data_IF_508740240443
#
_entry.id   IF_508740240443
#
_cell.length_a   1.000
_cell.length_b   1.000
_cell.length_c   1.000
_cell.angle_alpha   90.00
_cell.angle_beta   90.00
_cell.angle_gamma   90.00
#
_symmetry.space_group_name_H-M   'P 1'
#
loop_
_entity.id
_entity.type
_entity.pdbx_description
1 polymer ?
#
# COMPACT_ATOMS: atom_id res chain seq x y z
N UNK A 1 -1.42 -29.84 8.92
CA UNK A 1 -0.01 -29.18 8.60
C UNK A 1 -0.38 -28.51 10.07
N UNK A 2 0.87 -28.28 10.55
CA UNK A 2 1.22 -27.71 12.09
C UNK A 2 0.82 -26.05 11.66
N UNK A 3 -0.17 -25.30 12.66
CA UNK A 3 -0.56 -23.86 12.33
C UNK A 3 0.58 -23.54 13.21
N UNK A 4 1.14 -23.82 14.24
CA UNK A 4 1.97 -23.73 15.06
C UNK A 4 2.81 -21.94 14.55
N UNK A 5 3.18 -22.29 13.32
CA UNK A 5 4.40 -21.23 12.66
C UNK A 5 3.58 -20.15 12.34
N UNK A 6 1.93 -20.45 11.93
CA UNK A 6 1.38 -19.01 11.15
C UNK A 6 0.99 -18.05 11.85
N UNK A 7 1.83 -16.52 11.63
CA UNK A 7 1.77 -15.26 12.41
C UNK A 7 0.75 -15.05 11.86
N UNK A 8 0.32 -14.49 10.65
CA UNK A 8 -1.02 -14.48 9.89
C UNK A 8 -1.72 -15.51 9.66
N UNK A 9 -2.98 -15.97 10.04
CA UNK A 9 -3.64 -17.07 10.08
C UNK A 9 -4.93 -16.73 9.33
N UNK A 10 -5.59 -15.19 8.51
CA UNK A 10 -6.11 -15.44 7.96
C UNK A 10 -7.93 -15.43 7.87
N UNK A 11 -8.17 -15.59 9.49
CA UNK A 11 -9.29 -15.55 10.00
C UNK A 11 -9.78 -14.48 10.23
N UNK A 12 -9.41 -12.95 10.21
CA UNK A 12 -9.95 -11.76 9.95
C UNK A 12 -10.46 -10.87 11.73
N UNK A 13 -9.71 -12.17 12.80
CA UNK A 13 -9.72 -11.34 13.38
C UNK A 13 -8.57 -10.67 14.05
N UNK A 14 -8.33 -9.21 14.54
CA UNK A 14 -7.54 -8.77 14.84
C UNK A 14 -6.65 -9.47 16.38
N UNK A 15 -5.38 -10.35 16.13
CA UNK A 15 -4.69 -9.97 17.06
C UNK A 15 -3.05 -9.61 17.67
N UNK A 16 -2.52 -9.77 18.30
CA UNK A 16 -1.02 -9.23 18.68
C UNK A 16 0.10 -10.22 18.42
N UNK A 17 -0.46 -10.74 17.15
CA UNK A 17 0.89 -12.38 16.86
C UNK A 17 2.14 -11.72 16.15
N UNK A 18 2.06 -10.12 15.68
CA UNK A 18 3.37 -9.75 15.38
C UNK A 18 4.24 -9.94 16.06
N UNK A 19 4.41 -9.72 17.17
CA UNK A 19 4.95 -9.71 18.39
C UNK A 19 5.76 -11.29 18.44
N UNK A 20 5.28 -12.18 18.69
CA UNK A 20 5.62 -13.64 18.34
C UNK A 20 7.21 -13.94 17.29
N UNK A 21 6.91 -13.12 16.21
CA UNK A 21 8.03 -13.41 15.32
C UNK A 21 9.60 -13.45 15.90
N UNK A 22 9.81 -14.14 15.39
CA UNK A 22 11.42 -14.17 16.09
C UNK A 22 12.50 -13.27 15.27
N UNK A 23 13.90 -12.95 16.01
CA UNK A 23 14.34 -11.86 15.84
C UNK A 23 14.56 -12.16 14.22
N UNK A 24 14.64 -11.11 13.26
CA UNK A 24 15.09 -10.87 11.97
C UNK A 24 16.55 -11.78 11.57
N UNK A 25 16.27 -11.86 10.36
CA UNK A 25 17.63 -12.65 9.77
C UNK A 25 18.93 -11.97 9.98
N UNK A 26 20.08 -11.79 10.40
CA UNK A 26 21.20 -11.02 10.27
C UNK A 26 21.36 -10.11 8.92
N UNK A 27 21.30 -10.61 7.83
CA UNK A 27 21.01 -9.67 6.87
C UNK A 27 20.03 -8.69 6.91
N UNK A 28 18.47 -9.01 7.58
CA UNK A 28 17.89 -8.36 7.25
C UNK A 28 17.11 -7.81 8.42
N UNK A 29 18.68 -7.68 9.82
CA UNK A 29 18.43 -6.75 11.03
C UNK A 29 18.62 -5.17 10.99
N UNK A 30 17.74 -3.92 11.10
CA UNK A 30 18.48 -3.13 10.67
C UNK A 30 17.88 -2.13 12.40
N UNK A 31 19.13 -1.54 12.68
CA UNK A 31 19.58 -0.08 13.58
C UNK A 31 18.99 1.12 13.75
N UNK A 32 17.73 1.05 12.74
CA UNK A 32 17.32 2.57 12.62
C UNK A 32 16.78 2.73 14.19
N UNK A 33 16.71 4.20 14.26
CA UNK A 33 16.24 4.89 15.96
C UNK A 33 17.01 6.05 15.33
N UNK A 34 16.47 7.39 16.72
CA UNK A 34 15.62 6.20 18.19
C UNK A 34 14.34 5.97 17.75
N UNK A 35 13.07 4.87 18.24
CA UNK A 35 12.13 5.10 18.04
C UNK A 35 11.28 6.12 18.05
N UNK A 36 10.50 6.50 16.75
CA UNK A 36 9.39 7.17 17.02
C UNK A 36 8.77 7.12 17.24
N UNK A 37 8.02 8.07 18.04
CA UNK A 37 6.49 7.64 18.42
C UNK A 37 5.32 7.34 17.67
N UNK A 38 5.16 6.17 17.32
CA UNK A 38 4.16 5.73 16.33
C UNK A 38 2.74 6.84 16.27
N UNK A 39 3.09 7.66 14.85
CA UNK A 39 2.16 8.01 14.44
C UNK A 39 0.85 7.02 13.70
N UNK A 40 -0.18 7.39 14.54
CA UNK A 40 -1.36 6.66 14.28
C UNK A 40 -2.48 7.09 14.86
N UNK A 41 -4.16 7.30 15.03
CA UNK A 41 -3.97 8.13 13.72
C UNK A 41 -5.31 9.32 14.02
N UNK A 42 -4.64 10.20 12.64
CA UNK A 42 -6.37 11.17 12.43
C UNK A 42 -6.67 10.79 11.28
N UNK A 43 -7.86 9.41 11.67
CA UNK A 43 -9.03 9.03 10.79
C UNK A 43 -9.87 10.30 10.70
N UNK A 44 -9.21 10.88 10.49
CA UNK A 44 -10.36 12.61 9.58
C UNK A 44 -9.68 13.09 8.06
N UNK A 45 -10.52 13.63 7.34
CA UNK A 45 -10.96 14.44 6.60
C UNK A 45 -10.59 13.90 5.08
N UNK A 46 -10.94 12.42 4.64
CA UNK A 46 -11.08 12.48 3.39
C UNK A 46 -12.30 11.32 3.25
N UNK A 47 -13.73 11.74 2.99
CA UNK A 47 -14.62 11.37 3.27
C UNK A 47 -14.38 9.90 2.26
N UNK A 48 -13.79 10.48 0.69
CA UNK A 48 -13.52 9.32 -0.27
C UNK A 48 -12.91 8.22 -0.07
N UNK A 49 -11.65 8.42 0.90
CA UNK A 49 -10.95 7.59 1.51
C UNK A 49 -10.99 6.38 2.57
N UNK A 50 -11.97 7.20 3.14
CA UNK A 50 -12.68 6.65 4.22
C UNK A 50 -13.49 5.44 3.87
N UNK A 51 -14.40 5.76 2.69
CA UNK A 51 -15.24 4.97 2.20
C UNK A 51 -14.61 3.61 1.30
N UNK A 52 -13.79 3.93 0.64
CA UNK A 52 -12.42 2.89 -0.07
C UNK A 52 -11.88 2.26 0.70
N UNK A 53 -11.43 2.86 1.74
CA UNK A 53 -10.82 1.83 3.05
C UNK A 53 -12.05 1.06 3.40
N UNK A 54 -13.24 1.49 4.16
CA UNK A 54 -13.97 1.02 4.52
C UNK A 54 -14.90 -0.34 3.99
N UNK A 55 -14.60 0.33 2.39
CA UNK A 55 -14.99 -1.51 1.57
C UNK A 55 -14.00 -2.34 1.33
N UNK A 56 -12.46 -1.67 1.85
CA UNK A 56 -11.18 -2.83 1.63
C UNK A 56 -11.00 -3.50 3.07
N UNK A 57 -11.56 -2.48 4.10
CA UNK A 57 -11.72 -3.19 5.44
C UNK A 57 -12.38 -4.33 5.52
N UNK A 58 -13.79 -4.50 4.92
CA UNK A 58 -15.22 -5.52 4.90
C UNK A 58 -14.50 -6.27 4.18
N UNK A 59 -13.61 -6.60 3.24
CA UNK A 59 -13.61 -7.55 2.16
C UNK A 59 -12.38 -7.83 2.82
N UNK A 60 -11.58 -7.22 3.32
CA UNK A 60 -10.72 -8.23 4.29
C UNK A 60 -10.83 -8.80 5.33
N UNK A 61 -11.70 -8.42 6.26
CA UNK A 61 -12.58 -9.26 7.13
C UNK A 61 -12.66 -10.36 6.35
N UNK A 62 -13.15 -10.04 5.35
CA UNK A 62 -13.85 -11.84 4.81
C UNK A 62 -12.95 -12.50 3.89
N UNK A 63 -11.20 -11.97 3.52
CA UNK A 63 -10.39 -12.32 2.76
C UNK A 63 -10.29 -13.60 3.54
N UNK A 64 -10.47 -14.76 2.79
CA UNK A 64 -9.95 -16.34 3.48
C UNK A 64 -8.84 -16.74 2.34
N UNK A 65 -7.35 -16.48 2.50
CA UNK A 65 -6.91 -16.58 1.72
C UNK A 65 -6.58 -18.44 1.60
N UNK A 66 -5.64 -19.36 0.36
CA UNK A 66 -5.66 -20.63 0.53
C UNK A 66 -4.17 -20.65 1.53
N UNK A 67 -4.02 -22.07 1.77
CA UNK A 67 -3.44 -22.41 2.51
C UNK A 67 -1.55 -22.11 1.59
N UNK A 68 -1.67 -22.31 0.45
CA UNK A 68 0.07 -21.53 0.38
C UNK A 68 -0.05 -20.51 0.03
N UNK A 69 -1.36 -19.13 -0.04
CA UNK A 69 -1.09 -17.60 -0.05
C UNK A 69 -0.58 -17.89 1.17
N UNK A 70 -1.17 -18.32 2.46
CA UNK A 70 -0.81 -18.34 3.91
C UNK A 70 0.49 -18.26 3.88
N UNK A 71 1.19 -19.40 3.37
CA UNK A 71 2.62 -20.08 3.56
C UNK A 71 3.79 -19.15 3.11
N UNK A 72 3.50 -18.44 1.91
CA UNK A 72 4.14 -17.10 1.54
C UNK A 72 3.70 -16.20 1.96
N UNK A 73 2.98 -15.69 2.99
CA UNK A 73 2.87 -14.24 3.82
C UNK A 73 3.61 -14.81 4.68
N UNK A 74 3.42 -15.58 5.64
CA UNK A 74 3.90 -15.68 6.46
C UNK A 74 5.71 -15.70 6.42
N UNK A 75 6.05 -16.63 5.25
CA UNK A 75 7.39 -16.56 4.76
C UNK A 75 8.41 -15.32 4.82
N UNK A 76 7.31 -14.12 4.08
CA UNK A 76 7.63 -12.64 3.86
C UNK A 76 7.74 -12.44 5.13
N UNK A 77 6.94 -12.51 6.17
CA UNK A 77 6.82 -11.96 7.21
C UNK A 77 8.40 -12.16 8.19
N UNK A 78 8.62 -13.43 8.14
CA UNK A 78 10.13 -14.33 8.46
C UNK A 78 11.13 -13.56 8.35
N UNK A 79 11.26 -14.02 6.85
CA UNK A 79 12.19 -13.39 6.56
C UNK A 79 12.53 -11.81 6.28
N UNK A 80 11.74 -11.05 6.43
CA UNK A 80 11.19 -9.82 6.16
C UNK A 80 11.68 -8.89 4.78
N UNK A 81 11.15 -9.87 3.76
CA UNK A 81 11.22 -10.05 2.39
C UNK A 81 10.00 -9.37 1.82
N UNK A 82 10.27 -8.70 1.00
CA UNK A 82 8.65 -7.80 -0.17
C UNK A 82 7.96 -9.39 -0.38
N UNK A 83 6.51 -9.28 -0.83
CA UNK A 83 5.97 -10.03 -1.21
C UNK A 83 5.36 -9.57 -2.73
N UNK A 84 5.62 -10.55 -3.64
CA UNK A 84 5.64 -9.83 -5.05
C UNK A 84 4.15 -10.71 -5.24
N UNK A 85 3.05 -10.18 -5.18
CA UNK A 85 1.60 -10.98 -5.37
C UNK A 85 1.48 -10.31 -6.95
N UNK A 86 1.67 -11.76 -8.10
CA UNK A 86 1.18 -11.88 -9.58
C UNK A 86 -0.87 -12.45 -9.31
N UNK A 87 -1.42 -12.17 -10.25
CA UNK A 87 -2.48 -12.57 -10.72
C UNK A 87 -3.65 -11.22 -11.35
N UNK A 88 -4.77 -11.99 -11.81
CA UNK A 88 -5.53 -11.26 -12.66
C UNK A 88 -6.08 -9.86 -12.19
N UNK A 89 -6.54 -8.74 -12.93
CA UNK A 89 -6.82 -7.92 -12.61
C UNK A 89 -8.28 -8.72 -11.69
N UNK A 90 -8.87 -7.56 -10.28
CA UNK A 90 -9.91 -7.99 -9.39
C UNK A 90 -9.69 -9.60 -8.53
N UNK A 91 -8.30 -10.28 -8.42
CA UNK A 91 -8.37 -11.52 -7.78
C UNK A 91 -8.04 -11.21 -6.19
N UNK A 92 -8.18 -9.93 -6.31
CA UNK A 92 -7.68 -9.05 -4.30
C UNK A 92 -6.56 -9.09 -3.76
N UNK A 93 -5.52 -8.96 -4.85
CA UNK A 93 -3.78 -8.64 -4.42
C UNK A 93 -4.14 -7.06 -3.67
N UNK A 94 -4.77 -6.31 -4.11
CA UNK A 94 -4.65 -4.96 -2.82
C UNK A 94 -5.44 -5.63 -1.53
N UNK A 95 -6.56 -6.17 -1.97
CA UNK A 95 -6.92 -6.40 -0.19
C UNK A 95 -6.37 -6.80 0.80
N UNK A 96 -5.46 -8.09 0.15
CA UNK A 96 -3.86 -8.98 0.89
C UNK A 96 -3.44 -7.78 1.67
N UNK A 97 -3.36 -6.78 1.45
CA UNK A 97 -2.56 -5.87 2.12
C UNK A 97 -3.55 -5.42 3.30
N UNK A 98 -4.53 -5.11 3.10
CA UNK A 98 -5.43 -4.36 4.42
C UNK A 98 -5.92 -6.08 4.88
N UNK A 99 -6.03 -7.02 4.84
CA UNK A 99 -6.46 -7.91 5.74
C UNK A 99 -4.87 -8.36 6.95
N UNK A 100 -4.09 -8.35 6.16
CA UNK A 100 -2.61 -8.59 6.94
C UNK A 100 -2.39 -7.82 8.20
N UNK A 101 -2.64 -6.15 7.30
CA UNK A 101 -2.78 -5.01 8.06
C UNK A 101 -3.94 -4.98 9.11
N UNK A 102 -5.01 -5.15 8.99
CA UNK A 102 -5.91 -5.68 9.64
C UNK A 102 -5.93 -6.58 10.79
N UNK A 103 -5.65 -8.24 10.73
CA UNK A 103 -5.75 -9.03 11.71
C UNK A 103 -4.32 -8.87 11.98
N UNK A 104 -3.29 -8.21 11.71
CA UNK A 104 -2.12 -8.35 13.02
C UNK A 104 -1.32 -6.43 13.49
N UNK A 105 -2.47 -6.28 13.24
CA UNK A 105 -3.07 -4.26 13.96
C UNK A 105 -1.59 -3.81 13.42
N UNK A 106 -1.46 -3.87 12.55
CA UNK A 106 -0.04 -2.92 11.77
C UNK A 106 -0.24 -1.44 11.81
N UNK A 107 -1.89 -1.27 11.61
CA UNK A 107 -2.26 0.56 11.18
C UNK A 107 -2.46 0.19 9.78
N UNK A 108 -2.49 1.50 9.71
CA UNK A 108 -3.17 2.22 7.99
C UNK A 108 -1.81 1.68 6.42
N UNK A 109 -2.39 1.09 6.06
CA UNK A 109 -1.45 0.59 4.96
C UNK A 109 -1.17 1.76 4.24
N UNK A 110 -0.08 1.85 3.54
CA UNK A 110 0.69 3.16 2.68
C UNK A 110 0.44 2.44 1.46
N UNK A 111 -0.03 3.05 0.51
CA UNK A 111 -0.34 3.25 -0.53
C UNK A 111 0.53 3.93 -1.55
N UNK A 112 1.00 3.15 -2.73
CA UNK A 112 1.70 3.71 -3.55
C UNK A 112 1.19 3.63 -4.95
N UNK A 113 0.53 4.11 -5.54
CA UNK A 113 -0.28 3.49 -6.72
C UNK A 113 0.80 3.77 -7.89
N UNK A 114 1.29 2.48 -8.49
CA UNK A 114 2.60 2.92 -9.89
C UNK A 114 1.82 3.52 -10.89
N UNK A 115 2.26 4.31 -11.85
CA UNK A 115 2.10 4.25 -13.46
C UNK A 115 3.29 4.56 -14.17
N UNK A 116 3.53 4.64 -15.51
CA UNK A 116 4.79 4.43 -16.54
C UNK A 116 6.22 5.51 -16.10
N UNK A 117 5.50 6.83 -15.09
CA UNK A 117 6.50 7.65 -14.83
C UNK A 117 6.30 7.89 -13.77
N UNK A 118 6.52 7.28 -12.80
CA UNK A 118 6.62 7.07 -10.86
C UNK A 118 7.67 6.36 -11.14
N UNK A 119 8.74 7.55 -10.56
CA UNK A 119 10.01 7.33 -9.69
C UNK A 119 10.66 6.69 -8.25
N UNK A 120 11.32 6.28 -7.89
CA UNK A 120 11.83 6.36 -6.80
C UNK A 120 11.25 7.09 -6.05
N UNK A 121 12.13 8.64 -5.94
CA UNK A 121 12.12 9.82 -5.10
C UNK A 121 10.34 10.08 -4.78
N UNK A 122 9.49 9.86 -5.74
CA UNK A 122 7.88 9.83 -5.07
C UNK A 122 7.31 8.92 -3.95
N UNK A 123 8.00 8.10 -4.21
CA UNK A 123 7.99 6.99 -3.27
C UNK A 123 8.54 7.38 -1.85
N UNK A 124 10.16 7.41 -1.49
CA UNK A 124 10.58 8.42 -0.48
C UNK A 124 9.84 10.06 -0.07
N UNK A 125 9.86 10.94 -0.64
CA UNK A 125 9.85 12.06 -0.19
C UNK A 125 9.80 13.43 -1.58
N UNK A 126 9.22 14.42 -1.17
CA UNK A 126 8.81 14.72 -1.66
C UNK A 126 9.16 16.49 -1.18
N UNK A 127 10.20 16.95 -1.89
CA UNK A 127 10.32 18.58 -1.68
C UNK A 127 10.26 19.84 -2.35
N UNK A 128 9.17 20.77 -1.53
CA UNK A 128 8.79 21.80 -2.37
C UNK A 128 9.81 22.88 -2.55
N UNK A 129 10.87 23.08 -3.35
CA UNK A 129 11.69 24.23 -2.97
C UNK A 129 11.47 25.68 -3.56
N UNK A 130 10.04 25.71 -4.27
CA UNK A 130 9.86 26.87 -5.16
C UNK A 130 9.11 27.53 -3.89
N UNK A 131 7.88 26.82 -3.21
CA UNK A 131 7.06 27.30 -1.77
C UNK A 131 8.62 27.80 -1.01
N UNK A 132 9.45 27.14 -0.68
CA UNK A 132 10.62 27.49 0.18
C UNK A 132 10.84 29.10 -0.49
N UNK A 133 11.72 29.03 -1.31
CA UNK A 133 12.24 30.30 -2.19
C UNK A 133 11.39 31.82 -2.21
N UNK A 134 9.74 31.17 -2.29
CA UNK A 134 8.74 32.32 -2.16
C UNK A 134 8.69 32.59 -0.64
N UNK A 135 8.96 31.83 0.40
CA UNK A 135 8.84 32.42 1.84
C UNK A 135 10.19 32.93 2.03
N UNK A 136 11.27 32.34 1.65
CA UNK A 136 12.45 33.24 2.18
C UNK A 136 12.43 34.85 1.35
N UNK A 137 11.79 34.50 0.30
CA UNK A 137 11.82 36.13 -0.14
C UNK A 137 10.96 37.14 0.29
N UNK A 138 10.03 36.77 0.81
CA UNK A 138 9.02 37.36 1.72
C UNK A 138 9.70 37.48 3.10
N UNK A 139 10.22 36.80 3.24
CA UNK A 139 11.13 36.99 5.08
C UNK A 139 12.13 37.99 4.75
N UNK A 140 13.07 37.87 3.63
CA UNK A 140 13.34 39.04 3.22
C UNK A 140 13.13 40.12 2.64
N UNK A 141 11.86 40.37 2.48
CA UNK A 141 11.57 42.02 1.98
C UNK A 141 10.27 42.16 3.08
N UNK A 142 10.09 41.30 3.92
CA UNK A 142 8.88 41.85 5.24
C UNK A 142 9.04 42.76 6.19
N UNK A 143 10.24 43.19 6.04
CA UNK A 143 10.34 44.40 7.17
C UNK A 143 10.03 45.40 7.06
N UNK A 144 8.80 45.74 8.05
CA UNK A 144 8.09 46.62 7.75
C UNK A 144 9.02 47.95 8.09
N UNK A 145 8.45 49.10 6.92
CA UNK A 145 8.48 50.54 7.54
C UNK A 145 8.30 50.79 8.44
N UNK A 146 8.65 50.75 9.92
CA UNK A 146 7.96 51.21 11.17
C UNK A 146 8.32 49.95 12.26
N UNK A 147 8.32 49.04 11.88
CA UNK A 147 8.49 48.08 13.07
C UNK A 147 10.08 47.98 14.27
N UNK A 148 9.74 48.06 15.23
CA UNK A 148 11.20 47.91 15.93
C UNK A 148 12.10 47.07 15.41
N UNK A 149 13.68 47.49 15.38
CA UNK A 149 14.54 46.92 15.19
C UNK A 149 14.67 45.63 16.08
N UNK A 150 14.46 44.04 14.58
CA UNK A 150 14.83 43.04 15.78
C UNK A 150 13.42 42.05 15.19
N UNK A 151 12.26 42.18 14.75
CA UNK A 151 11.41 41.15 14.19
C UNK A 151 11.47 41.08 12.83
N UNK A 152 12.85 40.64 11.73
CA UNK A 152 12.87 39.89 10.61
C UNK A 152 11.97 38.64 11.13
N UNK A 153 10.99 38.16 10.48
CA UNK A 153 10.14 37.08 10.49
C UNK A 153 11.09 35.77 10.37
N UNK A 154 11.97 35.20 10.55
CA UNK A 154 13.04 33.88 10.10
C UNK A 154 12.11 33.34 9.53
N UNK A 155 12.68 32.81 8.17
CA UNK A 155 11.70 31.60 7.13
C UNK A 155 11.65 30.49 7.96
N UNK A 156 10.61 29.76 7.81
CA UNK A 156 10.21 29.02 8.27
C UNK A 156 11.18 28.29 7.55
N UNK A 157 11.75 26.52 8.77
CA UNK A 157 13.00 25.53 8.40
C UNK A 157 12.06 24.59 7.73
N UNK A 158 13.51 24.43 6.53
CA UNK A 158 13.52 23.19 5.79
C UNK A 158 12.60 21.84 5.45
N UNK A 159 12.29 21.76 6.83
CA UNK A 159 11.06 20.61 7.16
C UNK A 159 9.86 20.77 6.63
N UNK A 160 9.87 21.76 6.97
CA UNK A 160 8.28 22.66 6.16
C UNK A 160 7.72 22.16 4.99
N UNK A 161 9.10 22.53 4.47
CA UNK A 161 8.85 21.68 2.57
C UNK A 161 8.82 20.60 2.58
N UNK A 162 9.22 19.70 3.22
CA UNK A 162 9.91 17.77 3.17
C UNK A 162 8.57 17.56 3.26
N UNK A 163 7.64 16.10 2.48
CA UNK A 163 6.98 15.32 2.70
C UNK A 163 7.33 14.25 2.11
N UNK A 164 7.55 12.95 3.41
CA UNK A 164 7.90 11.62 3.05
C UNK A 164 6.71 11.05 2.14
N UNK A 165 7.06 10.53 0.98
CA UNK A 165 6.43 9.38 0.61
C UNK A 165 5.86 8.32 1.25
N UNK A 166 5.27 7.22 0.33
CA UNK A 166 4.71 6.39 1.27
C UNK A 166 6.33 5.06 1.66
N UNK A 167 6.49 5.15 0.78
CA UNK A 167 7.64 4.28 1.00
C UNK A 167 8.64 4.67 2.40
N UNK A 168 9.17 6.02 2.07
CA UNK A 168 9.83 6.57 2.92
C UNK A 168 9.49 6.67 4.44
N UNK A 169 7.71 7.25 4.58
CA UNK A 169 7.62 6.84 5.82
C UNK A 169 7.53 5.40 6.03
N UNK A 170 7.21 4.59 5.35
CA UNK A 170 6.79 2.76 5.73
C UNK A 170 8.74 2.71 6.33
N UNK A 171 9.38 3.35 5.95
CA UNK A 171 10.74 3.49 6.35
C UNK A 171 11.08 3.73 7.88
N UNK A 172 10.25 4.84 8.31
CA UNK A 172 10.54 4.69 9.70
C UNK A 172 10.63 4.44 10.86
N UNK A 173 11.70 4.38 11.72
CA UNK A 173 11.84 3.55 13.00
C UNK A 173 10.85 3.31 13.99
N UNK A 174 10.14 2.48 13.33
CA UNK A 174 9.46 2.12 14.25
C UNK A 174 8.90 0.70 15.03
N UNK A 175 8.90 0.64 16.17
CA UNK A 175 8.56 -0.84 16.94
C UNK A 175 8.20 -1.85 16.03
N UNK A 176 7.25 -1.89 15.70
CA UNK A 176 6.15 -3.04 14.95
C UNK A 176 6.65 -2.35 13.23
N UNK A 177 6.59 -3.25 12.16
CA UNK A 177 6.22 -2.73 10.84
C UNK A 177 5.14 -2.11 10.23
N UNK A 178 5.26 -1.08 9.65
CA UNK A 178 4.32 -0.48 8.45
C UNK A 178 3.58 -1.51 7.70
N UNK A 179 2.49 -1.69 7.08
CA UNK A 179 2.33 -2.03 5.47
C UNK A 179 2.30 -1.31 4.82
N UNK A 180 3.32 -1.49 3.47
CA UNK A 180 3.22 -0.68 2.46
C UNK A 180 2.80 -1.75 1.27
N UNK A 181 1.50 -0.82 0.40
CA UNK A 181 1.27 -1.45 -0.84
C UNK A 181 1.80 -0.46 -2.13
N UNK A 182 2.56 -1.22 -2.91
CA UNK A 182 3.25 -0.77 -4.14
C UNK A 182 2.57 -1.17 -5.13
N UNK A 183 1.28 -0.78 -5.83
CA UNK A 183 0.32 -1.57 -6.21
C UNK A 183 0.34 -1.03 -8.28
N UNK A 184 0.31 -2.08 -9.10
CA UNK A 184 0.64 -2.70 -10.26
C UNK A 184 1.94 -1.90 -10.85
N UNK A 185 3.27 -2.70 -10.24
CA UNK A 185 4.42 -2.11 -10.29
C UNK A 185 5.05 -2.62 -11.90
N UNK A 186 4.74 -3.23 -12.25
CA UNK A 186 4.48 -3.59 -13.63
C UNK A 186 4.30 -2.19 -14.67
N UNK A 187 3.68 -1.07 -14.41
CA UNK A 187 3.51 -0.04 -14.94
C UNK A 187 4.23 0.88 -15.32
N UNK A 188 5.09 0.31 -14.16
CA UNK A 188 6.58 1.23 -14.52
C UNK A 188 7.42 1.14 -15.18
N UNK A 189 8.51 2.33 -15.56
CA UNK A 189 9.54 2.08 -16.69
C UNK A 189 11.06 1.10 -15.51
N UNK A 190 12.03 0.62 -16.82
CA UNK A 190 12.76 -0.89 -16.37
C UNK A 190 13.33 -0.30 -15.29
N UNK A 191 13.81 1.22 -14.78
CA UNK A 191 14.82 1.96 -13.83
C UNK A 191 14.13 1.41 -12.44
N UNK A 192 12.58 1.71 -12.38
CA UNK A 192 11.87 1.46 -10.70
C UNK A 192 12.57 0.52 -10.11
N UNK A 193 12.04 -0.65 -10.50
CA UNK A 193 12.30 -1.84 -10.16
C UNK A 193 13.61 -2.08 -9.56
N UNK A 194 14.64 -1.68 -10.41
CA UNK A 194 15.99 -2.02 -9.68
C UNK A 194 16.24 -0.63 -8.68
N UNK A 195 16.26 0.35 -9.15
CA UNK A 195 16.20 1.30 -7.64
C UNK A 195 15.62 1.51 -6.62
N UNK A 196 14.29 0.62 -6.30
CA UNK A 196 13.82 0.13 -5.58
C UNK A 196 14.48 -1.30 -4.57
N UNK A 197 14.87 -1.87 -5.28
CA UNK A 197 16.10 -2.72 -4.57
C UNK A 197 17.20 -2.71 -3.61
N UNK A 198 17.65 -1.72 -4.14
CA UNK A 198 18.53 -0.88 -3.05
C UNK A 198 18.17 -0.29 -1.71
N UNK A 199 17.47 0.44 -1.71
CA UNK A 199 16.53 1.30 -0.62
C UNK A 199 15.83 -0.05 0.10
N UNK A 200 15.33 -1.16 -0.44
CA UNK A 200 14.85 -2.41 -0.15
C UNK A 200 16.22 -3.39 1.04
N UNK A 201 16.90 -3.22 0.17
CA UNK A 201 18.59 -3.93 0.61
C UNK A 201 19.26 -2.97 1.78
N UNK A 202 18.96 -1.53 1.65
CA UNK A 202 19.76 -1.09 3.02
C UNK A 202 18.70 -0.45 4.04
N UNK A 203 17.46 -0.86 3.59
CA UNK A 203 16.59 -0.15 4.52
C UNK A 203 16.05 0.96 5.03
N UNK A 204 17.52 1.72 4.35
CA UNK A 204 17.57 3.19 4.68
C UNK A 204 17.40 3.89 3.49
N UNK A 205 17.18 5.35 3.51
CA UNK A 205 17.48 6.47 2.43
C UNK A 205 18.25 7.69 3.27
N UNK A 206 18.57 8.49 2.40
CA UNK A 206 19.17 9.89 2.50
C UNK A 206 18.00 11.11 2.59
N UNK A 207 17.94 12.42 2.78
CA UNK A 207 17.31 13.32 2.19
C UNK A 207 18.59 14.07 1.85
N UNK A 208 19.58 14.75 0.93
CA UNK A 208 20.21 15.57 0.77
C UNK A 208 19.60 17.12 0.98
N UNK A 209 18.68 17.62 0.96
CA UNK A 209 18.54 18.80 1.65
C UNK A 209 18.51 19.03 3.06
N UNK A 210 18.15 17.75 4.09
CA UNK A 210 18.57 17.89 5.00
C UNK A 210 19.99 17.51 5.55
N UNK A 211 20.53 16.58 5.08
CA UNK A 211 22.50 16.19 5.05
C UNK A 211 23.06 17.41 5.11
N UNK A 212 22.61 18.46 4.10
CA UNK A 212 23.24 19.23 3.91
C UNK A 212 23.35 20.30 4.91
N UNK A 213 22.11 20.19 5.78
CA UNK A 213 22.34 21.26 6.70
C UNK A 213 22.25 20.68 8.58
N UNK A 214 22.74 19.39 8.52
CA UNK A 214 22.72 18.63 9.20
C UNK A 214 23.80 19.09 10.66
N UNK A 215 24.60 19.81 10.40
CA UNK A 215 25.71 20.26 10.79
C UNK A 215 24.74 21.81 11.94
N UNK A 216 24.44 22.27 11.48
CA UNK A 216 23.44 23.82 12.18
C UNK A 216 22.57 23.01 12.52
N UNK A 217 21.31 21.85 11.73
CA UNK A 217 19.81 21.49 12.28
C UNK A 217 20.02 19.90 11.93
N UNK A 218 20.42 19.52 13.11
CA UNK A 218 20.98 18.29 13.22
C UNK A 218 19.33 16.93 13.58
N UNK A 219 18.37 17.89 13.65
CA UNK A 219 16.59 17.10 14.16
C UNK A 219 15.82 17.90 13.56
N UNK A 220 15.07 17.76 12.21
CA UNK A 220 14.38 18.38 11.11
C UNK A 220 12.88 17.71 11.55
N UNK A 221 11.65 18.36 11.70
CA UNK A 221 9.97 17.61 11.85
C UNK A 221 10.29 17.98 9.93
N UNK A 222 10.01 16.71 9.64
CA UNK A 222 8.76 16.56 8.27
C UNK A 222 7.24 15.85 8.71
N UNK A 223 6.93 15.99 7.61
CA UNK A 223 5.36 15.75 7.20
C UNK A 223 5.79 14.35 6.54
N UNK A 224 4.32 13.33 7.40
CA UNK A 224 4.46 12.00 6.62
C UNK A 224 3.83 11.78 5.46
N UNK A 225 3.90 10.63 4.62
CA UNK A 225 2.12 10.44 3.74
C UNK A 225 1.29 10.87 4.70
N UNK A 226 1.01 9.69 5.91
CA UNK A 226 -0.33 10.11 6.45
C UNK A 226 -0.49 10.81 7.26
N UNK A 227 0.28 12.04 7.24
CA UNK A 227 0.11 13.60 7.72
C UNK A 227 0.15 13.45 9.10
N UNK A 228 1.38 13.00 9.37
CA UNK A 228 1.67 12.95 11.21
C UNK A 228 3.10 13.42 10.72
N UNK A 229 3.58 14.60 11.87
CA UNK A 229 4.57 14.99 12.06
C UNK A 229 6.15 14.32 12.57
N UNK A 230 7.33 13.75 12.06
CA UNK A 230 8.09 12.91 12.74
C UNK A 230 9.94 13.91 12.44
N UNK A 231 10.47 13.74 13.08
CA UNK A 231 11.46 14.30 13.16
C UNK A 231 12.82 13.13 12.61
N UNK A 232 13.13 13.87 11.99
CA UNK A 232 14.43 13.11 10.96
C UNK A 232 15.78 13.85 11.27
N UNK A 233 16.78 13.26 12.03
CA UNK A 233 18.07 13.30 12.37
C UNK A 233 19.16 12.99 11.35
N UNK A 234 20.02 13.70 11.34
CA UNK A 234 21.40 13.90 10.59
C UNK A 234 20.72 13.60 8.79
N UNK A 235 19.52 13.84 8.88
CA UNK A 235 18.84 13.59 7.38
C UNK A 235 19.22 12.27 6.50
N UNK A 236 19.10 11.34 7.15
CA UNK A 236 19.04 10.21 6.79
C UNK A 236 17.48 9.41 8.01
N UNK A 237 17.05 8.45 6.92
CA UNK A 237 15.86 7.52 7.42
C UNK A 237 16.24 6.37 7.42
N UNK A 238 16.24 5.59 8.11
CA UNK A 238 16.34 4.06 8.44
C UNK A 238 15.40 3.23 9.17
N UNK A 239 14.99 2.13 8.70
CA UNK A 239 13.63 1.23 9.77
C UNK A 239 14.70 0.98 10.90
N UNK A 240 13.75 0.51 11.57
CA UNK A 240 14.08 -0.02 12.85
C UNK A 240 13.25 -1.71 12.19
N UNK A 241 11.94 -1.56 12.61
CA UNK A 241 11.26 -3.11 11.74
C UNK A 241 10.76 -2.55 10.49
N UNK A 242 11.70 -3.79 9.48
CA UNK A 242 11.39 -3.56 8.18
C UNK A 242 9.76 -3.55 7.78
N UNK A 243 9.46 -2.95 7.07
CA UNK A 243 8.04 -2.95 6.28
C UNK A 243 7.54 -4.09 5.66
N UNK A 244 6.53 -4.52 6.23
CA UNK A 244 5.56 -5.54 5.72
C UNK A 244 5.33 -5.12 4.03
N UNK A 245 6.21 -5.34 2.84
CA UNK A 245 6.00 -4.50 1.38
C UNK A 245 4.90 -5.86 1.03
N UNK A 246 3.85 -5.66 -0.12
CA UNK A 246 3.23 -5.97 -0.76
C UNK A 246 3.76 -5.24 -2.21
N UNK A 247 4.28 -6.34 -3.09
CA UNK A 247 4.48 -5.45 -4.73
C UNK A 247 2.85 -6.19 -5.36
N UNK A 248 2.18 -5.40 -5.98
CA UNK A 248 0.92 -6.26 -6.96
C UNK A 248 1.48 -6.04 -8.42
N UNK A 249 1.38 -6.86 -9.36
CA UNK A 249 1.36 -6.70 -10.66
C UNK A 249 0.39 -7.75 -11.25
N UNK A 250 -0.38 -7.16 -12.21
CA UNK A 250 -1.18 -8.02 -13.22
C UNK A 250 -0.56 -8.83 -14.44
N UNK A 251 0.86 -8.93 -14.33
CA UNK A 251 1.64 -9.84 -15.34
C UNK A 251 1.48 -8.73 -16.66
N UNK A 252 1.81 -7.81 -16.97
CA UNK A 252 1.98 -6.90 -17.96
C UNK A 252 3.14 -7.24 -18.23
N UNK A 253 4.27 -7.02 -17.87
CA UNK A 253 5.60 -7.52 -18.21
C UNK A 253 6.45 -8.06 -17.30
N UNK A 254 7.14 -8.26 -17.79
CA UNK A 254 7.95 -9.57 -16.95
C UNK A 254 9.23 -8.85 -16.03
N UNK A 255 9.49 -8.86 -14.99
CA UNK A 255 10.04 -8.32 -13.95
C UNK A 255 11.90 -9.07 -14.13
N UNK A 256 13.17 -8.02 -14.10
CA UNK A 256 14.56 -8.46 -13.94
C UNK A 256 14.59 -9.95 -12.70
N UNK A 257 15.15 -10.33 -13.03
CA UNK A 257 15.69 -11.69 -11.99
C UNK A 257 16.06 -11.04 -10.68
N UNK A 258 16.61 -10.41 -10.81
CA UNK A 258 16.99 -9.52 -9.49
C UNK A 258 16.29 -9.39 -7.96
N UNK A 259 14.78 -8.91 -8.71
CA UNK A 259 13.53 -8.56 -7.87
C UNK A 259 13.00 -9.48 -7.74
N UNK A 260 12.59 -10.91 -8.69
CA UNK A 260 12.41 -11.61 -8.36
C UNK A 260 13.04 -12.87 -7.72
N UNK A 261 14.41 -12.95 -7.13
CA UNK A 261 15.20 -13.38 -6.53
C UNK A 261 14.77 -13.04 -5.16
N UNK A 262 14.65 -11.77 -4.90
CA UNK A 262 14.30 -10.78 -3.08
C UNK A 262 12.93 -10.73 -2.82
N UNK A 263 12.38 -11.38 -3.41
CA UNK A 263 10.84 -11.19 -3.24
C UNK A 263 10.42 -12.60 -3.12
N UNK A 264 9.15 -12.35 -1.92
CA UNK A 264 9.10 -14.19 -1.97
C UNK A 264 7.20 -13.68 -2.97
N UNK A 265 7.57 -14.88 -3.87
CA UNK A 265 6.91 -14.69 -4.86
C UNK A 265 5.18 -15.44 -4.32
N UNK A 266 3.75 -14.82 -4.68
CA UNK A 266 2.87 -15.53 -4.23
C UNK A 266 1.80 -14.87 -5.90
N UNK A 267 1.60 -16.38 -6.13
CA UNK A 267 0.48 -15.89 -7.58
C UNK A 267 -0.98 -16.34 -7.06
N UNK A 268 -2.07 -15.68 -7.12
CA UNK A 268 -3.56 -15.49 -6.97
C UNK A 268 -3.67 -15.70 -8.25
N UNK A 269 -4.23 -17.25 -8.21
CA UNK A 269 -5.15 -17.83 -8.62
C UNK A 269 -6.70 -16.93 -8.92
N UNK A 270 -7.71 -17.61 -9.86
CA UNK A 270 -8.96 -17.14 -10.10
C UNK A 270 -9.65 -16.97 -8.73
N UNK A 271 -10.21 -16.76 -8.41
CA UNK A 271 -11.27 -17.16 -7.26
C UNK A 271 -11.98 -17.74 -7.95
N UNK A 272 -12.27 -18.77 -7.26
CA UNK A 272 -13.69 -19.71 -7.08
C UNK A 272 -15.00 -19.13 -6.49
N UNK A 273 -16.16 -19.73 -6.54
CA UNK A 273 -17.29 -19.02 -6.01
C UNK A 273 -17.61 -18.82 -4.87
N UNK A 274 -16.70 -19.74 -3.69
CA UNK A 274 -16.72 -18.72 -2.41
C UNK A 274 -15.84 -17.78 -2.06
N UNK A 275 -14.95 -17.89 -2.81
CA UNK A 275 -13.88 -16.37 -2.80
C UNK A 275 -15.06 -15.19 -3.42
N UNK A 276 -15.69 -15.28 -4.83
CA UNK A 276 -16.46 -14.41 -5.36
C UNK A 276 -17.96 -14.02 -4.20
N UNK A 277 -18.66 -14.65 -3.78
CA UNK A 277 -19.54 -14.67 -3.15
C UNK A 277 -19.31 -14.30 -1.84
N UNK A 278 -17.97 -14.07 -1.09
CA UNK A 278 -17.37 -13.42 -0.03
C UNK A 278 -17.32 -11.95 -0.68
N UNK A 279 -16.80 -11.95 -1.95
CA UNK A 279 -16.35 -10.76 -2.44
C UNK A 279 -17.83 -9.80 -2.82
N UNK A 280 -18.65 -10.56 -3.66
CA UNK A 280 -19.68 -9.93 -3.45
C UNK A 280 -20.54 -8.94 -2.22
N UNK A 281 -20.59 -9.97 -1.22
CA UNK A 281 -21.39 -9.66 0.11
C UNK A 281 -20.59 -8.38 0.74
N UNK A 282 -19.03 -8.37 0.11
CA UNK A 282 -18.50 -7.30 1.26
C UNK A 282 -18.73 -6.00 0.44
N UNK A 283 -18.74 -6.12 -0.73
CA UNK A 283 -18.91 -4.65 -1.61
C UNK A 283 -20.88 -4.39 -1.53
N UNK A 284 -21.77 -5.59 -1.82
CA UNK A 284 -23.33 -5.31 -2.18
C UNK A 284 -24.15 -5.54 -0.93
N UNK A 285 -23.70 -6.27 0.29
CA UNK A 285 -24.59 -6.76 0.96
C UNK A 285 -24.74 -8.56 0.72
N UNK A 286 -24.87 -9.23 1.99
CA UNK A 286 -25.62 -10.55 1.73
C UNK A 286 -26.92 -11.24 0.90
N UNK A 287 -27.94 -10.12 0.54
CA UNK A 287 -29.27 -10.43 0.03
C UNK A 287 -28.51 -9.85 -1.53
N UNK A 288 -27.74 -9.09 -2.02
CA UNK A 288 -27.26 -8.92 -3.36
C UNK A 288 -26.30 -10.65 -3.79
N UNK A 289 -25.69 -10.91 -2.68
CA UNK A 289 -24.72 -12.23 -2.49
C UNK A 289 -25.83 -13.46 -3.37
N UNK A 290 -26.95 -13.20 -2.45
CA UNK A 290 -27.44 -14.80 -2.30
C UNK A 290 -28.83 -14.16 -3.90
N UNK A 291 -29.13 -13.06 -4.60
CA UNK A 291 -29.71 -13.13 -5.69
C UNK A 291 -28.23 -13.27 -6.59
N UNK A 292 -27.15 -12.69 -6.91
CA UNK A 292 -26.48 -12.95 -7.67
C UNK A 292 -25.79 -14.33 -7.88
N UNK A 293 -26.11 -15.08 -7.19
CA UNK A 293 -25.48 -16.57 -7.31
C UNK A 293 -25.57 -17.79 -8.05
N UNK A 294 -26.46 -17.01 -9.36
CA UNK A 294 -26.51 -17.29 -11.09
C UNK A 294 -25.17 -16.92 -11.28
N UNK A 295 -25.62 -15.37 -11.84
CA UNK A 295 -24.37 -14.44 -11.95
C UNK A 295 -22.75 -15.11 -11.37
N UNK A 296 -22.58 -15.47 -10.12
CA UNK A 296 -21.23 -16.01 -10.40
C UNK A 296 -20.59 -17.45 -10.39
N UNK A 297 -21.85 -17.78 -10.79
CA UNK A 297 -22.09 -19.34 -11.31
C UNK A 297 -21.47 -19.21 -12.82
N UNK A 298 -22.70 -18.31 -13.52
CA UNK A 298 -21.94 -18.26 -14.71
C UNK A 298 -20.90 -17.29 -15.01
N UNK A 299 -20.46 -16.43 -14.01
CA UNK A 299 -19.50 -15.77 -14.21
C UNK A 299 -17.99 -16.56 -14.32
N UNK A 300 -17.85 -17.50 -13.45
CA UNK A 300 -17.12 -18.69 -13.13
C UNK A 300 -16.79 -19.82 -14.50
N UNK A 301 -18.09 -19.82 -15.02
CA UNK A 301 -18.41 -20.48 -15.77
C UNK A 301 -17.00 -19.61 -17.44
N UNK A 302 -17.53 -18.28 -17.87
CA UNK A 302 -17.02 -17.78 -18.66
C UNK A 302 -15.46 -17.95 -18.06
N UNK A 303 -15.00 -17.67 -16.85
CA UNK A 303 -13.43 -16.95 -16.26
C UNK A 303 -12.80 -17.96 -16.72
N UNK A 304 -13.14 -19.65 -16.71
CA UNK A 304 -12.17 -20.63 -17.26
C UNK A 304 -11.90 -20.78 -18.71
N UNK A 305 -12.63 -19.66 -19.67
CA UNK A 305 -11.98 -19.71 -21.31
C UNK A 305 -11.67 -18.40 -21.72
N UNK A 306 -12.18 -17.22 -20.95
CA UNK A 306 -12.37 -16.15 -20.99
C UNK A 306 -11.87 -14.79 -20.03
N UNK A 307 -10.81 -14.03 -20.29
CA UNK A 307 -10.43 -12.72 -19.30
C UNK A 307 -11.37 -12.06 -18.71
N UNK A 308 -11.78 -11.91 -18.01
CA UNK A 308 -12.97 -11.34 -17.47
C UNK A 308 -12.93 -10.62 -16.08
N UNK A 309 -12.99 -9.86 -15.75
CA UNK A 309 -12.78 -9.17 -14.59
C UNK A 309 -13.34 -8.96 -13.17
N UNK A 310 -13.19 -9.35 -12.13
CA UNK A 310 -14.19 -9.17 -11.23
C UNK A 310 -15.17 -7.89 -10.85
N UNK A 311 -14.93 -7.14 -11.46
CA UNK A 311 -15.45 -5.70 -11.21
C UNK A 311 -16.57 -5.86 -12.43
N UNK A 312 -16.72 -6.53 -13.45
CA UNK A 312 -17.77 -6.33 -14.00
C UNK A 312 -18.69 -7.37 -13.39
N UNK A 313 -18.33 -8.40 -12.39
CA UNK A 313 -19.08 -9.60 -11.68
C UNK A 313 -20.23 -8.64 -10.82
N UNK A 314 -19.30 -7.75 -10.20
CA UNK A 314 -20.13 -6.88 -9.33
C UNK A 314 -20.73 -6.04 -10.00
N UNK A 315 -20.63 -4.94 -11.08
CA UNK A 315 -21.51 -4.42 -11.69
C UNK A 315 -22.80 -5.05 -12.30
N UNK A 316 -22.58 -6.00 -12.70
CA UNK A 316 -23.59 -7.18 -13.20
C UNK A 316 -24.54 -7.05 -12.04
N UNK A 317 -24.09 -7.59 -10.94
CA UNK A 317 -24.94 -7.98 -9.92
C UNK A 317 -25.37 -7.15 -8.88
N UNK A 318 -24.85 -5.33 -8.83
CA UNK A 318 -25.72 -4.36 -8.94
C UNK A 318 -26.76 -3.91 -9.66
N UNK A 319 -26.41 -3.91 -10.92
CA UNK A 319 -27.61 -3.07 -11.72
C UNK A 319 -28.69 -4.59 -11.71
N UNK A 320 -28.80 -5.44 -12.07
CA UNK A 320 -29.50 -6.65 -11.86
C UNK A 320 -30.30 -6.59 -11.09
N UNK A 321 -30.09 -6.21 -9.71
CA UNK A 321 -30.57 -5.67 -8.61
C UNK A 321 -31.74 -4.90 -8.81
N UNK A 322 -31.14 -3.74 -9.64
CA UNK A 322 -32.59 -3.03 -10.06
C UNK A 322 -33.18 -3.09 -11.38
N UNK A 323 -33.03 -4.07 -12.16
CA UNK A 323 -33.72 -4.25 -13.38
C UNK A 323 -34.75 -5.67 -13.19
N UNK A 324 -36.01 -5.20 -14.04
CA UNK A 324 -36.93 -6.27 -14.30
C UNK A 324 -36.60 -7.48 -15.18
N UNK A 325 -36.84 -8.77 -14.60
CA UNK A 325 -37.27 -10.00 -15.70
C UNK A 325 -37.91 -9.75 -16.96
N UNK A 326 -37.53 -9.20 -17.97
CA UNK A 326 -36.44 -9.86 -18.96
C UNK A 326 -35.25 -8.99 -19.27
N UNK A 327 -34.69 -7.79 -19.04
CA UNK A 327 -33.47 -6.76 -19.43
C UNK A 327 -32.48 -7.55 -18.25
N UNK A 328 -32.84 -8.50 -17.33
CA UNK A 328 -31.70 -8.74 -16.68
C UNK A 328 -30.34 -9.48 -17.24
N UNK A 329 -30.90 -10.60 -18.21
CA UNK A 329 -29.81 -11.43 -18.34
C UNK A 329 -29.25 -10.56 -19.79
N UNK A 330 -29.53 -9.52 -20.44
CA UNK A 330 -29.57 -8.71 -21.39
C UNK A 330 -28.43 -8.05 -20.82
N UNK A 331 -28.42 -7.11 -19.85
CA UNK A 331 -27.68 -6.59 -18.85
C UNK A 331 -26.35 -6.79 -18.07
N UNK A 332 -26.68 -8.32 -18.16
CA UNK A 332 -25.62 -9.32 -17.17
C UNK A 332 -24.23 -9.48 -18.63
N UNK A 333 -25.17 -9.83 -19.45
CA UNK A 333 -23.92 -10.12 -21.05
C UNK A 333 -23.47 -8.65 -21.59
N UNK A 334 -24.15 -7.49 -21.27
CA UNK A 334 -23.95 -6.47 -21.62
C UNK A 334 -22.10 -6.02 -20.76
N UNK A 335 -22.43 -6.30 -19.68
CA UNK A 335 -21.44 -6.24 -18.64
C UNK A 335 -20.27 -7.30 -18.55
N UNK A 336 -20.52 -8.04 -18.60
CA UNK A 336 -19.63 -9.42 -18.96
C UNK A 336 -19.13 -9.84 -19.81
N UNK A 337 -18.25 -8.51 -20.41
CA UNK A 337 -17.42 -8.99 -21.55
C UNK A 337 -16.36 -9.45 -21.29
N UNK A 338 -15.38 -10.20 -22.23
CA UNK A 338 -14.55 -10.79 -22.73
C UNK A 338 -13.37 -9.63 -23.11
N UNK A 339 -12.07 -9.12 -22.07
CA UNK A 339 -11.70 -8.59 -22.36
C UNK A 339 -10.07 -8.58 -23.26
N UNK A 340 -10.34 -10.03 -23.69
CA UNK A 340 -9.00 -10.37 -24.95
C UNK A 340 -9.34 -10.37 -26.34
N UNK A 341 -11.08 -9.33 -26.69
CA UNK A 341 -10.87 -9.20 -27.89
C UNK A 341 -10.35 -8.46 -28.55
N UNK A 342 -9.41 -9.35 -29.94
CA UNK A 342 -8.69 -8.08 -30.83
C UNK A 342 -9.69 -6.95 -31.30
N UNK A 343 -9.50 -5.84 -30.88
CA UNK A 343 -10.14 -4.88 -31.84
C UNK A 343 -10.26 -4.42 -33.26
#
# INVERSE_FOLDING_TARGET
MNEEWLIYRGVGEPHDGIGALPDPPPWRDFDGGPVGEPGGPADTADGNVARRLGAHRQAAELHRPEPEELEAINAALYLRRPLLVTGYPGTGKSTLAHAVAHELKLGRVLRWPVVSRTVLQEGLYRYDAIARLQDVQIAASGGAPGGAPGTAGQAPGIGKYIRLGPLGTALLPTERPRVLLIDELDKSDIDLPNDLLNVLEEGEFALPELERVADTEPEVQVLTDDGAKVTVRGGRVRCRAFPFIILTSNGERDFPAALLRRCIQLKLGQPGEKRLATMVRAHLGEEAAQLGADLIREFLSRSQSELVAADQLLNAIYLTHYAAPPTREDLADLLIQRLDRPR
#
